data_IF_175709622486
#
_entry.id   IF_175709622486
#
_cell.length_a   1.000
_cell.length_b   1.000
_cell.length_c   1.000
_cell.angle_alpha   90.00
_cell.angle_beta   90.00
_cell.angle_gamma   90.00
#
_symmetry.space_group_name_H-M   'P 1'
#
loop_
_entity.id
_entity.type
_entity.pdbx_description
1 polymer ?
#
# COMPACT_ATOMS: atom_id res chain seq x y z
N UNK A 1 -9.22 -4.22 42.25
CA UNK A 1 -8.60 -2.89 41.70
C UNK A 1 -6.87 -3.51 40.98
N UNK A 2 -7.00 -2.90 39.70
CA UNK A 2 -6.06 -3.25 38.87
C UNK A 2 -6.21 -3.12 37.56
N UNK A 3 -6.00 -1.45 37.53
CA UNK A 3 -5.76 -0.67 36.32
C UNK A 3 -4.83 -1.57 35.73
N UNK A 4 -5.58 -2.37 34.29
CA UNK A 4 -4.52 -2.72 32.92
C UNK A 4 -4.76 -1.20 32.31
N UNK A 5 -3.21 -1.07 31.88
CA UNK A 5 -3.15 0.46 30.80
C UNK A 5 -3.74 0.15 29.50
N UNK A 6 -4.76 0.44 29.13
CA UNK A 6 -5.30 0.33 27.99
C UNK A 6 -4.09 1.25 27.08
N UNK A 7 -3.62 0.38 26.31
CA UNK A 7 -3.06 0.89 25.24
C UNK A 7 -3.41 1.21 24.10
N UNK A 8 -3.48 3.14 23.66
CA UNK A 8 -4.51 3.31 22.78
C UNK A 8 -3.26 2.81 20.99
N UNK A 9 -4.35 1.96 20.62
CA UNK A 9 -3.56 1.40 19.12
C UNK A 9 -5.06 1.42 18.55
N UNK A 10 -5.53 1.89 17.75
CA UNK A 10 -6.33 2.89 17.27
C UNK A 10 -7.28 1.43 16.86
N UNK A 11 -9.13 1.66 16.67
CA UNK A 11 -9.75 0.53 16.72
C UNK A 11 -10.22 0.67 14.97
N UNK A 12 -8.97 0.14 13.80
CA UNK A 12 -8.93 0.14 12.86
C UNK A 12 -9.81 -1.41 12.82
N UNK A 13 -11.09 -1.51 12.46
CA UNK A 13 -11.60 -2.79 11.72
C UNK A 13 -11.51 -2.37 10.05
N UNK A 14 -10.28 -2.84 10.00
CA UNK A 14 -9.25 -2.92 8.30
C UNK A 14 -10.49 -3.83 8.15
N UNK A 15 -11.81 -4.13 7.70
CA UNK A 15 -12.38 -5.41 7.06
C UNK A 15 -11.57 -5.70 5.90
N UNK A 16 -10.80 -6.06 5.86
CA UNK A 16 -9.66 -6.52 4.64
C UNK A 16 -10.68 -8.02 4.01
N UNK A 17 -11.61 -7.54 3.31
CA UNK A 17 -12.14 -9.06 2.29
C UNK A 17 -11.12 -8.62 1.24
N UNK A 18 -9.81 -9.75 1.24
CA UNK A 18 -8.92 -10.14 0.57
C UNK A 18 -10.04 -10.84 -0.49
N UNK A 19 -10.31 -10.46 -1.87
CA UNK A 19 -10.68 -11.19 -2.86
C UNK A 19 -11.42 -10.27 -3.50
N UNK A 20 -11.02 -10.68 -4.72
CA UNK A 20 -11.97 -9.91 -5.90
C UNK A 20 -13.42 -10.37 -5.88
N UNK A 21 -13.95 -9.01 -5.80
CA UNK A 21 -15.92 -8.82 -6.18
C UNK A 21 -16.03 -7.39 -5.41
N UNK A 22 -16.86 -6.71 -6.50
CA UNK A 22 -17.98 -5.97 -6.09
C UNK A 22 -18.44 -5.35 -4.96
N UNK A 23 -17.69 -4.83 -3.70
CA UNK A 23 -18.75 -4.66 -3.12
C UNK A 23 -17.94 -4.42 -1.38
N UNK A 24 -16.26 -4.37 -1.84
CA UNK A 24 -16.01 -3.70 -0.14
C UNK A 24 -16.38 -2.45 0.17
N UNK A 25 -17.34 -2.43 0.82
CA UNK A 25 -17.87 -1.05 1.80
C UNK A 25 -16.75 -0.70 2.56
N UNK A 26 -16.49 0.50 2.16
CA UNK A 26 -15.23 1.02 3.15
C UNK A 26 -16.16 1.85 3.81
N UNK A 27 -15.92 2.12 5.55
CA UNK A 27 -16.57 2.45 6.52
C UNK A 27 -15.74 3.65 7.13
N UNK A 28 -15.42 4.54 6.84
CA UNK A 28 -14.54 5.83 7.06
C UNK A 28 -15.01 6.85 8.31
N UNK A 29 -14.14 7.03 9.39
CA UNK A 29 -15.02 7.73 10.54
C UNK A 29 -15.25 9.21 10.25
N UNK A 30 -13.82 9.98 8.96
CA UNK A 30 -13.97 10.90 8.60
C UNK A 30 -13.16 10.96 7.23
N UNK A 31 -13.04 12.25 6.37
CA UNK A 31 -12.10 12.19 5.34
C UNK A 31 -10.50 12.45 5.83
N UNK A 32 -9.92 12.47 6.97
CA UNK A 32 -9.19 13.59 7.46
C UNK A 32 -8.57 11.70 7.66
N UNK A 33 -9.55 11.06 8.14
CA UNK A 33 -8.41 9.49 8.37
C UNK A 33 -8.40 8.82 7.18
N UNK A 34 -9.11 9.15 6.21
CA UNK A 34 -9.50 8.44 4.91
C UNK A 34 -7.93 8.99 4.06
N UNK A 35 -8.03 10.28 4.29
CA UNK A 35 -6.21 10.85 3.89
C UNK A 35 -5.19 10.89 4.61
N UNK A 36 -5.41 10.08 5.55
CA UNK A 36 -4.01 9.60 6.52
C UNK A 36 -3.82 7.98 6.16
N UNK A 37 -4.34 7.12 5.77
CA UNK A 37 -4.32 6.02 5.27
C UNK A 37 -3.54 5.80 3.98
N UNK A 38 -4.49 6.66 2.91
CA UNK A 38 -3.92 7.15 1.48
C UNK A 38 -2.24 7.43 2.03
N UNK A 39 -2.34 8.30 2.81
CA UNK A 39 -0.43 8.57 2.77
C UNK A 39 0.26 7.57 3.28
N UNK A 40 -0.08 6.77 3.83
CA UNK A 40 0.56 5.36 4.82
C UNK A 40 0.72 4.60 3.50
N UNK A 41 -0.36 4.28 3.05
CA UNK A 41 -0.36 3.38 2.40
C UNK A 41 0.43 3.89 0.83
N UNK A 42 0.29 5.14 0.52
CA UNK A 42 1.38 5.67 -0.54
C UNK A 42 2.61 5.84 -0.03
N UNK A 43 3.48 6.17 1.65
CA UNK A 43 4.52 5.57 1.46
C UNK A 43 4.91 4.27 1.84
N UNK A 44 3.84 3.29 1.99
CA UNK A 44 4.67 1.88 1.93
C UNK A 44 4.88 1.76 -0.04
N UNK A 45 4.10 2.06 -0.51
CA UNK A 45 4.43 1.74 -2.16
C UNK A 45 5.43 2.33 -2.35
N UNK A 46 5.73 3.52 -2.08
CA UNK A 46 7.05 4.54 -2.31
C UNK A 46 8.41 3.83 -2.07
N UNK A 47 8.31 3.41 -0.63
CA UNK A 47 8.91 2.49 -0.07
C UNK A 47 9.27 0.85 -0.75
N UNK A 48 8.92 0.46 -0.88
CA UNK A 48 8.67 -1.08 -1.66
C UNK A 48 9.61 -0.81 -3.33
N UNK A 49 8.79 0.65 -4.20
CA UNK A 49 9.60 1.01 -4.96
C UNK A 49 11.29 1.19 -5.10
N UNK A 50 11.41 1.53 -4.02
CA UNK A 50 13.22 2.04 -3.31
C UNK A 50 13.63 0.91 -3.49
N UNK A 51 12.89 0.26 -2.44
CA UNK A 51 14.05 -1.40 -1.97
C UNK A 51 14.41 -1.53 -3.72
N UNK A 52 12.72 -2.02 -4.29
CA UNK A 52 13.14 -2.37 -5.58
C UNK A 52 14.18 -1.97 -6.53
N UNK A 53 14.71 -0.64 -6.64
CA UNK A 53 15.51 0.03 -7.10
C UNK A 53 17.08 -0.76 -6.52
N UNK A 54 16.91 -0.19 -5.31
CA UNK A 54 18.49 -1.15 -4.68
C UNK A 54 18.20 -2.75 -5.02
N UNK A 55 17.44 -3.64 -4.94
CA UNK A 55 17.48 -4.68 -5.50
C UNK A 55 18.44 -5.26 -6.56
N UNK A 56 17.61 -4.05 -8.21
CA UNK A 56 18.28 -3.85 -9.12
C UNK A 56 19.63 -3.34 -9.45
N UNK A 57 19.99 -2.58 -8.47
CA UNK A 57 21.38 -2.26 -7.99
C UNK A 57 22.46 -3.35 -7.95
N UNK A 58 21.96 -3.90 -6.72
CA UNK A 58 22.86 -5.01 -6.24
C UNK A 58 22.62 -6.08 -7.34
N UNK A 59 21.91 -6.63 -8.01
CA UNK A 59 21.84 -7.54 -8.97
C UNK A 59 23.30 -7.36 -10.10
N UNK A 60 23.14 -6.03 -10.47
CA UNK A 60 24.49 -5.51 -11.60
C UNK A 60 25.51 -5.43 -10.65
N UNK A 61 25.57 -5.59 -9.64
CA UNK A 61 27.43 -5.56 -8.97
C UNK A 61 27.60 -7.43 -9.08
N UNK A 62 26.94 -7.76 -9.34
CA UNK A 62 27.34 -9.14 -9.16
C UNK A 62 28.16 -9.74 -9.95
N UNK A 63 29.40 -10.24 -9.42
CA UNK A 63 30.34 -10.40 -10.58
C UNK A 63 31.28 -11.81 -9.88
N UNK A 64 31.81 -12.91 -10.91
CA UNK A 64 32.17 -14.07 -10.50
C UNK A 64 33.97 -13.24 -10.12
N UNK A 65 34.29 -13.78 -9.02
CA UNK A 65 36.09 -13.42 -8.75
C UNK A 65 37.29 -13.80 -9.53
N UNK A 66 36.37 -15.36 -10.13
CA UNK A 66 36.93 -16.05 -11.38
C UNK A 66 36.25 -16.77 -12.36
N UNK A 67 37.26 -17.10 -13.70
CA UNK A 67 36.09 -17.64 -14.24
C UNK A 67 35.77 -19.78 -14.46
N UNK A 68 36.33 -20.11 -13.59
CA UNK A 68 36.09 -21.59 -13.19
C UNK A 68 34.71 -21.76 -12.61
N UNK A 69 34.40 -23.37 -12.48
CA UNK A 69 32.95 -23.68 -12.59
C UNK A 69 32.38 -23.08 -11.36
N UNK A 70 33.15 -23.22 -10.26
CA UNK A 70 33.40 -23.25 -9.00
C UNK A 70 32.72 -21.70 -8.20
N UNK A 71 33.97 -20.49 -8.87
CA UNK A 71 33.49 -19.39 -8.82
C UNK A 71 32.17 -18.76 -9.61
N UNK A 72 31.39 -19.70 -9.99
CA UNK A 72 30.20 -19.15 -10.94
C UNK A 72 29.45 -19.12 -10.12
N UNK A 73 28.93 -20.64 -9.55
CA UNK A 73 28.22 -20.93 -8.75
C UNK A 73 27.18 -19.94 -7.74
N UNK A 74 28.15 -19.21 -6.87
CA UNK A 74 27.29 -18.66 -5.70
C UNK A 74 27.16 -17.03 -6.31
N UNK A 75 27.88 -16.48 -7.49
CA UNK A 75 27.19 -15.66 -8.04
C UNK A 75 25.71 -16.12 -9.16
N UNK A 76 25.79 -16.93 -9.37
CA UNK A 76 24.22 -17.70 -10.44
C UNK A 76 23.20 -17.94 -9.15
N UNK A 77 23.57 -18.42 -7.63
CA UNK A 77 22.68 -18.49 -7.16
C UNK A 77 22.03 -17.17 -6.13
N UNK A 78 23.11 -16.41 -6.38
CA UNK A 78 22.54 -14.63 -5.25
C UNK A 78 21.83 -14.24 -6.92
N UNK A 79 22.42 -14.20 -8.35
CA UNK A 79 21.53 -13.82 -9.38
C UNK A 79 19.61 -14.28 -8.98
N UNK A 80 19.73 -15.56 -8.91
CA UNK A 80 18.47 -16.36 -9.27
C UNK A 80 18.06 -15.87 -8.11
N UNK A 81 18.18 -15.76 -6.74
CA UNK A 81 17.45 -15.22 -5.32
C UNK A 81 17.48 -14.08 -5.61
N UNK A 82 18.05 -12.69 -6.51
CA UNK A 82 17.32 -11.50 -6.37
C UNK A 82 16.26 -11.57 -7.08
N UNK A 83 16.48 -12.15 -8.49
CA UNK A 83 15.31 -12.56 -9.27
C UNK A 83 13.92 -12.62 -8.99
N UNK A 84 14.19 -13.46 -7.95
CA UNK A 84 13.04 -13.45 -6.89
C UNK A 84 12.13 -12.26 -6.04
N UNK A 85 13.27 -12.06 -5.67
CA UNK A 85 12.83 -10.52 -4.87
C UNK A 85 12.94 -9.68 -5.77
N UNK A 86 13.14 -9.48 -6.53
CA UNK A 86 12.99 -8.10 -7.29
C UNK A 86 11.07 -8.49 -7.83
N UNK A 87 10.88 -9.98 -8.48
CA UNK A 87 9.70 -10.65 -8.58
C UNK A 87 8.75 -9.90 -7.55
N UNK A 88 9.08 -10.63 -6.63
CA UNK A 88 8.21 -10.12 -5.37
C UNK A 88 7.59 -8.73 -4.37
N UNK A 89 8.99 -7.96 -4.70
CA UNK A 89 8.96 -6.74 -4.87
C UNK A 89 7.66 -5.74 -5.48
N UNK A 90 7.81 -6.44 -7.36
CA UNK A 90 7.26 -5.31 -7.86
C UNK A 90 5.41 -6.34 -7.50
N UNK A 91 5.14 -7.23 -7.43
CA UNK A 91 4.17 -7.90 -6.85
C UNK A 91 3.45 -7.09 -5.51
N UNK A 92 4.12 -6.52 -4.71
CA UNK A 92 4.04 -5.93 -3.52
C UNK A 92 3.54 -4.43 -3.95
N UNK A 93 4.01 -4.24 -4.87
CA UNK A 93 4.07 -2.65 -5.44
C UNK A 93 2.65 -2.39 -6.02
N UNK A 94 2.29 -3.47 -7.15
CA UNK A 94 1.39 -3.29 -7.43
C UNK A 94 -0.16 -3.43 -7.10
N UNK A 95 0.31 -4.24 -5.75
CA UNK A 95 -0.72 -4.70 -4.96
C UNK A 95 -0.92 -3.46 -3.95
N UNK A 96 -0.15 -2.92 -3.44
CA UNK A 96 -0.14 -1.52 -2.75
C UNK A 96 -1.19 -0.29 -3.68
N UNK A 97 -0.36 -0.41 -4.79
CA UNK A 97 -0.63 0.69 -5.98
C UNK A 97 -2.75 0.50 -6.20
N UNK A 98 -2.79 -0.80 -6.63
CA UNK A 98 -3.93 -0.88 -6.78
C UNK A 98 -4.90 -0.43 -5.09
N UNK A 99 -4.37 -0.78 -4.01
CA UNK A 99 -5.11 -0.52 -2.93
C UNK A 99 -4.96 0.70 -2.40
N UNK A 100 -4.14 1.58 -3.03
CA UNK A 100 -3.62 3.13 -3.25
C UNK A 100 -5.12 3.94 -3.92
N UNK A 101 -4.98 3.55 -5.06
CA UNK A 101 -6.22 3.69 -6.22
C UNK A 101 -7.78 3.36 -5.74
N UNK A 102 -8.12 2.44 -5.22
CA UNK A 102 -9.53 2.23 -4.45
C UNK A 102 -9.69 3.44 -3.81
N UNK A 103 -8.75 3.54 -2.62
CA UNK A 103 -8.82 4.44 -1.46
C UNK A 103 -9.00 6.02 -1.96
N UNK A 104 -8.48 6.17 -2.93
CA UNK A 104 -8.48 7.89 -3.48
C UNK A 104 -10.19 7.83 -4.62
N UNK A 105 -10.67 6.43 -5.29
CA UNK A 105 -12.06 6.26 -5.16
C UNK A 105 -12.95 6.66 -4.44
N UNK A 106 -12.68 5.88 -3.18
CA UNK A 106 -13.47 6.26 -2.17
C UNK A 106 -13.62 7.60 -1.65
N UNK A 107 -12.53 8.45 -1.37
CA UNK A 107 -12.52 9.70 -0.95
C UNK A 107 -13.47 10.72 -1.98
N UNK A 108 -12.80 10.52 -3.46
CA UNK A 108 -13.74 11.14 -4.42
C UNK A 108 -15.08 10.91 -4.46
N UNK A 109 -15.77 9.46 -4.24
CA UNK A 109 -17.29 9.50 -3.81
C UNK A 109 -17.53 10.04 -2.60
N UNK A 110 -16.78 10.52 -1.31
CA UNK A 110 -17.23 10.79 -0.20
C UNK A 110 -17.60 12.43 -0.22
N UNK A 111 -16.26 13.18 -0.81
CA UNK A 111 -16.21 14.63 -0.99
C UNK A 111 -17.82 14.78 -1.83
N UNK A 112 -17.88 14.27 -2.91
CA UNK A 112 -18.99 14.83 -4.10
C UNK A 112 -20.40 14.03 -3.44
N UNK A 113 -20.48 13.20 -2.44
CA UNK A 113 -21.69 12.96 -1.58
C UNK A 113 -22.03 14.09 -0.74
N UNK A 114 -20.80 14.43 0.22
CA UNK A 114 -20.87 15.51 1.32
C UNK A 114 -21.46 16.71 0.32
N UNK A 115 -20.58 17.41 -0.35
CA UNK A 115 -21.32 18.99 -1.43
C UNK A 115 -22.60 18.76 -1.98
N UNK A 116 -22.82 17.35 -2.40
CA UNK A 116 -24.34 17.49 -2.83
C UNK A 116 -25.44 17.16 -1.74
N UNK A 117 -24.99 17.06 -0.28
CA UNK A 117 -25.72 16.72 0.79
C UNK A 117 -25.64 18.45 1.19
N UNK A 118 -24.70 19.58 1.36
CA UNK A 118 -24.48 20.43 1.81
C UNK A 118 -25.48 21.52 0.53
N UNK A 119 -25.65 21.33 -0.72
CA UNK A 119 -26.14 21.94 -2.02
C UNK A 119 -27.53 21.69 -1.54
N UNK A 120 -28.61 20.48 -1.56
CA UNK A 120 -29.00 19.99 -0.81
C UNK A 120 -29.99 21.04 0.35
N UNK A 121 -29.35 21.38 1.67
CA UNK A 121 -29.78 22.04 2.69
C UNK A 121 -29.15 23.01 2.29
N UNK A 122 -28.70 23.67 1.71
CA UNK A 122 -28.78 25.39 0.98
C UNK A 122 -29.97 25.93 -0.12
N UNK A 123 -30.62 24.89 -0.69
CA UNK A 123 -31.76 24.73 -1.23
C UNK A 123 -32.60 24.97 -0.49
N UNK A 124 -33.07 24.12 0.61
CA UNK A 124 -34.16 24.31 1.28
C UNK A 124 -34.32 25.06 2.52
N UNK A 125 -33.45 25.90 3.02
CA UNK A 125 -33.03 26.95 3.04
C UNK A 125 -33.47 28.54 3.02
N UNK A 126 -33.34 28.57 1.93
CA UNK A 126 -33.78 29.80 0.88
C UNK A 126 -35.04 30.21 0.26
N UNK A 127 -35.83 29.18 0.38
CA UNK A 127 -37.51 29.02 -0.08
C UNK A 127 -38.33 29.20 1.26
#
# INVERSE_FOLDING_TARGET
MGEGTLARNAGYVVIGSGGGGAGGNYVFADLDELDAIIDEWTAIRDGVQADGRKLLQAQQLIVAPAKDLMSQLQPAAMNESLTKAIGHNAAMADYADGYVQKLQAARAQYGADDEQAAARMRSVDGG
#
